data_IF_220611579537
#
_entry.id   IF_220611579537
#
_cell.length_a   1.000
_cell.length_b   1.000
_cell.length_c   1.000
_cell.angle_alpha   90.00
_cell.angle_beta   90.00
_cell.angle_gamma   90.00
#
_symmetry.space_group_name_H-M   'P 1'
#
loop_
_entity.id
_entity.type
_entity.pdbx_description
1 polymer ?
#
# COMPACT_ATOMS: atom_id res chain seq x y z
N UNK A 1 -10.79 7.20 8.26
CA UNK A 1 -9.08 5.94 8.44
C UNK A 1 -7.70 6.34 8.78
N UNK A 2 -6.75 6.27 10.06
CA UNK A 2 -5.63 6.78 9.50
C UNK A 2 -4.73 5.42 9.69
N UNK A 3 -4.15 5.50 8.85
CA UNK A 3 -3.32 4.05 8.31
C UNK A 3 -2.00 4.25 9.69
N UNK A 4 -1.24 2.85 10.30
CA UNK A 4 0.18 3.78 10.81
C UNK A 4 1.21 2.61 9.77
N UNK A 5 2.48 2.49 10.39
CA UNK A 5 3.73 1.65 9.97
C UNK A 5 2.60 0.11 10.51
N UNK A 6 3.10 -0.81 9.92
CA UNK A 6 2.78 -1.93 9.82
C UNK A 6 1.56 -2.88 9.48
N UNK A 7 0.59 -1.61 9.42
CA UNK A 7 -0.48 -1.87 8.91
C UNK A 7 -0.85 -2.88 7.72
N UNK A 8 -1.13 -4.04 7.51
CA UNK A 8 -1.44 -4.35 6.22
C UNK A 8 -2.98 -4.57 5.57
N UNK A 9 -2.35 -4.42 4.12
CA UNK A 9 -3.28 -3.95 3.59
C UNK A 9 -3.70 -5.00 2.42
N UNK A 10 -4.72 -5.27 1.56
CA UNK A 10 -4.91 -6.21 0.26
C UNK A 10 -5.60 -5.53 -0.83
N UNK A 11 -4.49 -6.03 -1.59
CA UNK A 11 -4.59 -5.28 -2.56
C UNK A 11 -4.10 -6.05 -4.39
N UNK A 12 -5.50 -5.88 -4.97
CA UNK A 12 -4.48 -6.99 -6.13
C UNK A 12 -4.22 -8.39 -5.72
N UNK A 13 -4.61 -9.23 -5.24
CA UNK A 13 -4.36 -10.45 -4.85
C UNK A 13 -2.99 -10.62 -3.97
N UNK A 14 -2.53 -9.79 -3.67
CA UNK A 14 -1.24 -9.17 -2.79
C UNK A 14 -1.72 -8.46 -1.72
N UNK A 15 -0.65 -8.83 -0.32
CA UNK A 15 -0.55 -8.28 0.55
C UNK A 15 0.50 -7.51 0.84
N UNK A 16 0.58 -5.87 1.56
CA UNK A 16 1.39 -5.15 1.08
C UNK A 16 1.15 -4.81 2.61
N UNK A 17 2.23 -4.40 3.11
CA UNK A 17 2.44 -3.50 4.44
C UNK A 17 2.88 -1.83 4.49
N UNK A 18 1.93 -1.10 5.25
CA UNK A 18 2.51 0.54 5.17
C UNK A 18 3.73 0.35 5.70
N UNK A 19 4.34 1.39 4.63
CA UNK A 19 5.99 1.36 5.66
C UNK A 19 6.13 2.82 5.94
N UNK A 20 5.17 4.10 5.49
CA UNK A 20 5.34 4.92 5.22
C UNK A 20 3.86 5.77 4.87
N UNK A 21 3.25 6.93 5.63
CA UNK A 21 2.82 7.76 5.56
C UNK A 21 3.48 9.37 5.33
N UNK A 22 3.41 9.99 3.74
CA UNK A 22 4.50 11.33 4.14
C UNK A 22 3.54 11.79 3.24
N UNK A 23 2.98 13.17 4.24
CA UNK A 23 2.03 14.03 3.92
C UNK A 23 0.81 13.31 3.41
N UNK A 24 0.32 13.41 1.78
CA UNK A 24 -1.00 12.72 1.46
C UNK A 24 -0.48 11.67 0.50
N UNK A 25 0.65 11.09 0.46
CA UNK A 25 1.07 9.48 -0.14
C UNK A 25 1.25 8.45 0.62
N UNK A 26 0.68 7.91 0.49
CA UNK A 26 0.82 6.02 1.52
C UNK A 26 2.23 5.33 0.67
N UNK A 27 3.42 4.85 1.48
CA UNK A 27 4.02 3.55 0.82
C UNK A 27 3.65 2.53 1.23
N UNK A 28 3.53 1.28 0.09
CA UNK A 28 3.42 0.35 0.65
C UNK A 28 4.66 -0.79 -0.04
N UNK A 29 4.83 -1.97 0.65
CA UNK A 29 5.65 -2.61 0.40
C UNK A 29 5.06 -3.84 0.62
N UNK A 30 5.33 -5.06 -0.77
CA UNK A 30 5.05 -6.37 -0.65
C UNK A 30 5.23 -7.50 0.37
N UNK A 31 4.10 -8.21 1.17
CA UNK A 31 4.56 -8.80 2.12
C UNK A 31 3.93 -9.86 1.86
N UNK A 32 4.64 -11.69 2.53
CA UNK A 32 4.57 -12.52 2.17
C UNK A 32 3.30 -13.13 3.64
N UNK A 33 1.88 -12.61 3.08
CA UNK A 33 1.41 -12.62 4.18
C UNK A 33 -0.61 -13.15 3.93
N UNK A 34 -1.05 -14.22 4.71
CA UNK A 34 -2.19 -14.71 4.79
C UNK A 34 -3.10 -13.92 5.04
N UNK A 35 -2.59 -12.85 6.07
CA UNK A 35 -3.62 -11.98 7.04
C UNK A 35 -3.38 -10.27 6.42
N UNK A 36 -4.74 -9.76 6.28
CA UNK A 36 -4.85 -7.94 6.36
C UNK A 36 -5.28 -7.69 7.28
N UNK A 37 -5.43 -6.23 7.54
CA UNK A 37 -6.14 -5.13 8.52
C UNK A 37 -7.34 -4.54 7.57
N UNK A 38 -7.05 -4.15 6.17
CA UNK A 38 -7.76 -3.74 5.68
C UNK A 38 -7.68 -4.01 3.90
N UNK A 39 -8.86 -3.71 3.59
CA UNK A 39 -8.90 -3.91 2.22
C UNK A 39 -8.67 -2.02 1.23
N UNK A 40 -7.72 -2.06 0.31
CA UNK A 40 -7.43 -0.84 -0.78
C UNK A 40 -8.73 -0.45 -0.42
N UNK A 41 -10.07 -0.41 -1.01
CA UNK A 41 -11.20 0.15 -1.54
C UNK A 41 -11.54 1.11 -1.09
N UNK A 42 -11.04 1.85 -0.14
CA UNK A 42 -11.32 3.14 0.33
C UNK A 42 -10.11 4.13 0.53
N UNK A 43 -9.28 3.42 0.61
CA UNK A 43 -8.17 4.04 0.32
C UNK A 43 -7.44 5.80 -0.45
N UNK A 44 -8.07 5.23 -1.94
CA UNK A 44 -7.19 6.24 -2.79
C UNK A 44 -8.56 7.60 -2.63
N UNK A 45 -9.51 7.64 -1.37
CA UNK A 45 -10.30 8.75 -0.73
C UNK A 45 -9.10 9.82 0.45
N UNK A 46 -8.85 8.75 0.78
CA UNK A 46 -8.02 9.49 2.22
C UNK A 46 -6.52 9.58 1.52
N UNK A 47 -6.03 9.26 0.37
CA UNK A 47 -4.53 9.67 0.65
C UNK A 47 -4.41 9.77 -1.18
N UNK A 48 -3.41 10.97 -1.47
CA UNK A 48 -3.52 11.64 -2.64
C UNK A 48 -2.95 10.40 -3.53
N UNK A 49 -1.93 9.58 -3.04
CA UNK A 49 -1.15 9.40 -3.92
C UNK A 49 -0.75 7.80 -2.85
N UNK A 50 -0.22 6.85 -4.04
CA UNK A 50 -0.17 5.64 -3.11
C UNK A 50 1.29 4.98 -4.21
N UNK A 51 2.27 4.63 -3.37
CA UNK A 51 3.49 4.52 -4.06
C UNK A 51 4.10 3.14 -3.49
N UNK A 52 4.07 1.51 -4.85
CA UNK A 52 4.64 0.71 -4.28
C UNK A 52 6.09 0.63 -4.41
N UNK A 53 6.54 -0.13 -3.59
CA UNK A 53 8.12 0.03 -3.26
C UNK A 53 8.48 -1.01 -3.73
N UNK A 54 9.51 -1.37 -4.47
CA UNK A 54 9.96 -2.74 -5.16
C UNK A 54 9.11 -3.41 -6.08
N UNK A 55 8.33 -2.69 -6.36
CA UNK A 55 7.93 -2.96 -8.09
C UNK A 55 8.85 -1.89 -8.81
N UNK A 56 9.56 -2.92 -9.45
CA UNK A 56 9.86 -1.82 -10.81
C UNK A 56 9.21 -1.55 -11.66
N UNK A 57 8.92 -0.41 -11.80
CA UNK A 57 8.09 0.35 -12.89
C UNK A 57 8.96 -0.40 -13.89
N UNK A 58 8.47 -1.28 -15.00
CA UNK A 58 8.96 -1.78 -16.48
C UNK A 58 8.37 -0.33 -17.02
N UNK A 59 9.07 0.25 -17.58
CA UNK A 59 9.05 1.34 -18.49
C UNK A 59 9.33 0.26 -19.96
N UNK A 60 7.70 0.19 -20.39
CA UNK A 60 8.10 -0.10 -21.93
C UNK A 60 8.64 1.22 -22.93
N UNK A 61 10.17 0.68 -23.19
CA UNK A 61 10.96 1.35 -24.11
C UNK A 61 10.94 1.07 -25.54
#
# INVERSE_FOLDING_TARGET
MKLNMGDLIKYDGAIYEVVAVVWSTLYLRTVNSDRYDYKIDNLGKLYRDIEFLGKEKIYDI
#
